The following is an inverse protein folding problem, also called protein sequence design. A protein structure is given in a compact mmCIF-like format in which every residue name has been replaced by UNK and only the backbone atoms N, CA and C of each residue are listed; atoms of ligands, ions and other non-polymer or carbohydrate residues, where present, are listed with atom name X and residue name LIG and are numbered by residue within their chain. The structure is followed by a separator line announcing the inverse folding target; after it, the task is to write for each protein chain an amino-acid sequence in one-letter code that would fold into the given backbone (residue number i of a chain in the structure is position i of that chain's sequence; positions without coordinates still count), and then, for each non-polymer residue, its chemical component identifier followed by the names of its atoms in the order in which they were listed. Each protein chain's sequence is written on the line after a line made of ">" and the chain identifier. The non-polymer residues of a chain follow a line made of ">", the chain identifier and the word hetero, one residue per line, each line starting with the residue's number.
data_IF_032618552535
#
_entry.id   IF_032618552535
#
_cell.length_a   1.000
_cell.length_b   1.000
_cell.length_c   1.000
_cell.angle_alpha   90.00
_cell.angle_beta   90.00
_cell.angle_gamma   90.00
#
_symmetry.space_group_name_H-M   'P 1'
#
loop_
_entity.id
_entity.type
_entity.pdbx_description
1 polymer ?
#
# COMPACT_ATOMS: atom_id res chain seq x y z
N UNK A 1 -51.65 20.76 -4.28
CA UNK A 1 -51.34 20.07 -4.63
C UNK A 1 -50.09 19.16 -4.97
N UNK A 2 -49.71 20.61 -5.96
CA UNK A 2 -48.47 20.47 -6.33
C UNK A 2 -47.06 20.55 -5.45
N UNK A 3 -47.24 21.31 -4.56
CA UNK A 3 -45.94 21.46 -3.06
C UNK A 3 -45.75 19.89 -2.20
N UNK A 4 -46.83 19.18 -2.58
CA UNK A 4 -46.48 17.71 -1.84
C UNK A 4 -45.99 16.69 -2.63
N UNK A 5 -45.97 17.18 -3.56
CA UNK A 5 -45.25 16.19 -4.73
C UNK A 5 -44.05 15.97 -4.95
N UNK A 6 -43.41 17.55 -5.35
CA UNK A 6 -42.21 17.80 -4.67
C UNK A 6 -41.36 17.49 -3.53
N UNK A 7 -41.84 17.68 -2.44
CA UNK A 7 -41.32 17.49 -1.17
C UNK A 7 -41.35 15.97 -1.30
N UNK A 8 -42.06 15.08 -1.88
CA UNK A 8 -41.91 13.23 -1.18
C UNK A 8 -40.41 13.03 -2.26
N UNK A 9 -40.48 13.65 -3.33
CA UNK A 9 -39.61 13.35 -4.25
C UNK A 9 -38.39 13.92 -3.63
N UNK A 10 -37.77 14.82 -3.22
CA UNK A 10 -36.70 15.47 -2.54
C UNK A 10 -36.59 14.21 -1.49
N UNK A 11 -37.41 13.49 -0.49
CA UNK A 11 -36.89 12.82 0.48
C UNK A 11 -36.83 11.89 0.09
N UNK A 12 -37.30 11.18 -1.51
CA UNK A 12 -36.83 9.93 -1.47
C UNK A 12 -35.40 10.28 -2.32
N UNK A 13 -34.85 11.74 -2.44
CA UNK A 13 -33.85 11.52 -3.26
C UNK A 13 -32.57 11.68 -2.06
N UNK A 14 -33.22 12.04 -1.34
CA UNK A 14 -32.36 12.24 -0.15
C UNK A 14 -31.80 11.38 0.71
N UNK A 15 -33.28 9.75 1.41
CA UNK A 15 -33.28 8.52 1.12
C UNK A 15 -32.23 8.09 0.60
N UNK A 16 -32.49 7.62 -1.32
CA UNK A 16 -31.37 7.45 -2.14
C UNK A 16 -29.82 7.99 -2.05
N UNK A 17 -29.82 9.15 -1.54
CA UNK A 17 -28.46 9.55 -1.31
C UNK A 17 -27.67 8.91 -0.08
N UNK A 18 -28.46 8.59 1.23
CA UNK A 18 -28.13 8.44 2.21
C UNK A 18 -28.07 6.44 2.18
N UNK A 19 -28.21 5.96 1.31
CA UNK A 19 -28.12 4.27 1.07
C UNK A 19 -26.55 4.06 0.32
N UNK A 20 -26.45 5.48 -0.38
CA UNK A 20 -24.77 5.09 -0.79
C UNK A 20 -23.98 6.19 -0.40
N UNK A 21 -23.32 5.78 0.92
CA UNK A 21 -22.54 6.90 1.30
C UNK A 21 -21.63 6.20 0.63
N UNK A 22 -21.60 7.20 -0.62
CA UNK A 22 -19.69 7.27 -1.34
C UNK A 22 -19.12 7.20 -0.54
N UNK A 23 -18.44 6.25 0.09
CA UNK A 23 -17.52 6.16 0.82
C UNK A 23 -16.11 6.17 -0.22
N UNK A 24 -15.72 7.29 -0.44
CA UNK A 24 -13.94 7.82 -1.08
C UNK A 24 -13.29 6.60 -0.62
N UNK A 25 -13.22 5.18 -1.15
CA UNK A 25 -12.19 4.71 -1.10
C UNK A 25 -10.55 4.94 -1.52
N UNK A 26 -10.82 6.00 -2.29
CA UNK A 26 -9.65 6.19 -3.32
C UNK A 26 -8.99 7.31 -2.10
N UNK A 27 -7.71 6.34 -2.10
CA UNK A 27 -6.22 6.97 -1.43
C UNK A 27 -5.40 8.15 -1.71
N UNK A 28 -5.27 7.78 -3.22
CA UNK A 28 -4.24 9.02 -3.97
C UNK A 28 -4.39 8.90 -5.38
N UNK A 29 -5.09 10.25 -6.22
CA UNK A 29 -5.01 10.40 -7.89
C UNK A 29 -3.49 9.33 -8.21
N UNK A 30 -4.08 8.87 -9.69
CA UNK A 30 -2.90 8.53 -10.22
C UNK A 30 -2.03 9.21 -10.96
N UNK A 31 -0.53 9.21 -10.57
CA UNK A 31 0.17 10.59 -11.28
C UNK A 31 1.01 10.62 -12.09
N UNK A 32 0.53 9.17 -13.52
CA UNK A 32 1.68 9.30 -14.48
C UNK A 32 0.80 10.30 -15.63
N UNK A 33 2.09 10.30 -15.94
CA UNK A 33 2.00 11.10 -17.29
C UNK A 33 2.83 10.58 -18.31
N UNK A 34 2.83 11.18 -19.95
CA UNK A 34 3.36 10.59 -20.51
C UNK A 34 4.75 11.84 -21.02
N UNK A 35 4.78 12.17 -19.90
CA UNK A 35 6.32 13.12 -20.06
C UNK A 35 7.45 12.18 -18.52
N UNK A 36 6.62 11.51 -17.91
CA UNK A 36 7.59 10.84 -16.79
C UNK A 36 8.36 10.00 -17.78
N UNK A 37 9.47 10.34 -18.03
CA UNK A 37 10.87 9.51 -18.19
C UNK A 37 10.80 9.71 -17.05
N UNK A 38 11.52 7.93 -16.90
CA UNK A 38 12.59 7.42 -15.62
C UNK A 38 13.66 8.05 -15.42
N UNK A 39 14.16 9.62 -16.10
CA UNK A 39 15.49 9.80 -15.73
C UNK A 39 15.85 10.81 -15.12
N UNK A 40 17.00 10.71 -14.50
CA UNK A 40 17.14 11.47 -13.10
C UNK A 40 17.49 12.67 -13.44
N UNK A 41 17.01 13.72 -14.68
CA UNK A 41 17.54 14.56 -14.37
C UNK A 41 17.40 15.76 -13.96
N UNK A 42 19.39 16.46 -13.53
CA UNK A 42 19.72 17.08 -12.39
C UNK A 42 18.94 18.63 -11.85
N UNK A 43 18.39 19.00 -13.64
CA UNK A 43 17.24 19.94 -13.54
C UNK A 43 15.45 19.85 -12.95
N UNK A 44 15.64 18.30 -12.52
CA UNK A 44 14.39 18.25 -12.21
C UNK A 44 14.61 18.58 -10.32
N UNK A 45 14.66 19.69 -10.00
CA UNK A 45 14.73 20.17 -8.70
C UNK A 45 13.10 20.55 -8.48
N UNK A 46 12.40 20.48 -9.09
CA UNK A 46 10.57 20.50 -8.69
C UNK A 46 9.75 19.69 -9.06
N UNK A 47 10.16 18.45 -9.01
CA UNK A 47 9.65 17.19 -8.79
C UNK A 47 9.06 17.48 -7.50
N UNK A 48 7.92 17.89 -6.49
CA UNK A 48 7.43 17.21 -5.66
C UNK A 48 7.75 15.78 -6.06
N UNK A 49 7.61 14.91 -4.51
CA UNK A 49 7.97 13.10 -4.78
C UNK A 49 7.05 12.53 -5.11
N UNK A 50 7.18 12.78 -6.58
CA UNK A 50 5.87 12.34 -7.53
C UNK A 50 6.06 10.63 -7.42
N UNK A 51 4.44 10.24 -7.44
CA UNK A 51 4.20 9.04 -7.00
C UNK A 51 4.24 8.64 -5.41
N UNK A 52 5.11 9.57 -4.58
CA UNK A 52 4.60 9.03 -2.74
C UNK A 52 3.31 9.62 -2.32
N UNK A 53 3.36 9.06 -1.70
CA UNK A 53 1.73 8.72 -0.60
C UNK A 53 1.65 9.66 0.27
N UNK A 54 0.92 10.91 0.18
CA UNK A 54 0.99 11.96 1.80
C UNK A 54 0.16 11.48 2.38
N UNK A 55 0.93 11.18 3.36
CA UNK A 55 0.03 11.26 5.37
C UNK A 55 -0.36 12.28 5.93
N UNK A 56 -0.52 13.21 4.98
CA UNK A 56 -0.71 14.66 6.22
C UNK A 56 -2.06 14.40 6.59
N UNK A 57 -3.02 13.98 5.95
CA UNK A 57 -4.21 14.03 6.09
C UNK A 57 -4.63 12.82 6.66
N UNK A 58 -3.71 11.67 6.61
CA UNK A 58 -4.34 10.06 7.47
C UNK A 58 -2.87 9.86 7.93
N UNK A 59 -2.98 9.89 8.89
CA UNK A 59 -2.10 10.00 10.10
C UNK A 59 -1.89 8.02 10.30
N UNK A 60 -2.41 7.16 9.68
CA UNK A 60 -2.66 5.86 9.84
C UNK A 60 -1.06 5.38 9.71
N UNK A 61 -0.94 4.94 11.31
CA UNK A 61 0.23 4.56 11.81
C UNK A 61 0.67 3.47 10.86
N UNK A 62 2.10 2.97 11.57
CA UNK A 62 3.11 1.89 10.13
C UNK A 62 1.77 1.14 9.63
N UNK A 63 2.09 -0.21 8.68
CA UNK A 63 1.32 -0.90 8.45
C UNK A 63 1.92 -1.96 7.22
N UNK A 64 1.67 -3.32 7.47
CA UNK A 64 2.21 -4.31 6.32
C UNK A 64 2.00 -3.35 4.80
N UNK A 65 3.01 -3.19 3.73
CA UNK A 65 2.66 -3.16 2.35
C UNK A 65 3.75 -4.31 1.83
N UNK A 66 3.22 -4.24 0.18
CA UNK A 66 3.50 -4.96 -0.46
C UNK A 66 4.67 -4.20 -1.73
N UNK A 67 5.81 -4.57 -2.11
CA UNK A 67 6.02 -4.19 -3.44
C UNK A 67 5.97 -5.11 -4.41
N UNK A 68 5.28 -4.69 -5.40
CA UNK A 68 4.95 -5.98 -6.58
C UNK A 68 5.72 -5.48 -7.91
N UNK A 69 6.45 -6.05 -8.61
CA UNK A 69 6.53 -5.98 -10.12
C UNK A 69 6.57 -7.06 -11.07
N UNK A 70 6.43 -7.14 -12.31
CA UNK A 70 6.70 -8.41 -13.08
C UNK A 70 8.61 -8.59 -12.44
N UNK A 71 8.49 -10.23 -12.62
CA UNK A 71 9.91 -10.16 -12.19
C UNK A 71 10.56 -10.50 -13.65
N UNK A 72 11.70 -9.53 -13.50
CA UNK A 72 13.05 -9.72 -14.45
C UNK A 72 14.43 -10.20 -13.75
N UNK A 73 15.08 -10.99 -14.05
CA UNK A 73 16.03 -11.71 -13.60
C UNK A 73 16.88 -10.68 -12.58
N UNK A 74 16.54 -11.22 -10.69
CA UNK A 74 17.05 -10.37 -9.82
C UNK A 74 18.40 -10.86 -9.40
N UNK A 75 18.69 -9.95 -8.94
CA UNK A 75 20.16 -9.86 -7.84
C UNK A 75 19.92 -10.25 -6.42
N UNK A 76 19.99 -11.08 -5.79
CA UNK A 76 19.29 -11.63 -4.54
C UNK A 76 19.81 -10.93 -3.19
N UNK A 77 20.09 -9.61 -3.12
CA UNK A 77 20.39 -9.35 -2.15
C UNK A 77 19.51 -8.61 -1.37
N UNK A 78 18.38 -7.79 -2.05
CA UNK A 78 17.73 -6.52 -1.15
C UNK A 78 16.76 -7.00 -0.60
N UNK A 79 16.11 -8.25 -0.04
CA UNK A 79 14.78 -8.69 0.53
C UNK A 79 13.56 -8.85 -0.47
N UNK A 80 13.97 -8.66 -2.11
CA UNK A 80 12.97 -8.81 -2.77
C UNK A 80 13.02 -10.19 -3.40
N UNK A 81 11.86 -11.42 -3.92
CA UNK A 81 12.18 -12.82 -3.60
C UNK A 81 11.04 -12.94 -5.35
N UNK A 82 11.44 -13.92 -5.75
CA UNK A 82 10.37 -13.87 -6.86
C UNK A 82 9.41 -14.81 -6.29
N UNK A 83 8.31 -14.86 -6.68
CA UNK A 83 7.36 -15.54 -6.61
C UNK A 83 5.88 -15.61 -7.96
N UNK A 84 5.05 -17.09 -8.16
CA UNK A 84 4.36 -17.01 -8.90
C UNK A 84 3.15 -16.96 -8.28
N UNK A 85 2.19 -15.64 -9.35
CA UNK A 85 1.00 -15.72 -8.63
C UNK A 85 0.21 -16.02 -9.78
N UNK A 86 -0.54 -17.24 -9.57
CA UNK A 86 -1.33 -17.95 -10.94
C UNK A 86 -0.01 -18.03 -12.08
N UNK A 87 -0.07 -17.65 -13.49
CA UNK A 87 0.70 -18.03 -14.43
C UNK A 87 1.56 -17.22 -14.75
N UNK A 88 1.47 -15.34 -13.61
CA UNK A 88 2.40 -14.70 -13.75
C UNK A 88 3.49 -14.81 -12.69
N UNK A 89 4.72 -14.53 -13.39
CA UNK A 89 6.62 -14.11 -12.55
C UNK A 89 6.25 -12.60 -11.68
N UNK A 90 6.50 -12.76 -10.44
CA UNK A 90 6.67 -11.34 -9.44
C UNK A 90 7.59 -11.48 -8.89
N UNK A 91 8.39 -10.04 -8.90
CA UNK A 91 9.36 -9.87 -7.74
C UNK A 91 8.65 -9.35 -6.82
N UNK A 92 8.41 -9.49 -5.28
CA UNK A 92 7.93 -9.47 -4.33
C UNK A 92 8.84 -8.88 -3.14
N UNK A 93 8.33 -7.61 -2.41
CA UNK A 93 9.09 -7.44 -0.72
C UNK A 93 8.09 -6.90 -0.07
N UNK A 94 8.01 -7.69 0.81
CA UNK A 94 7.18 -7.10 2.05
C UNK A 94 7.66 -5.76 3.08
N UNK A 95 7.20 -5.04 3.37
CA UNK A 95 7.72 -3.91 3.52
C UNK A 95 6.92 -3.21 5.21
N UNK A 96 7.75 -2.75 6.27
CA UNK A 96 6.50 -2.07 7.28
C UNK A 96 6.53 -0.77 6.90
N UNK A 97 5.55 -0.57 6.36
CA UNK A 97 5.40 1.20 5.37
C UNK A 97 4.81 1.88 6.93
N UNK A 98 5.86 3.09 6.79
CA UNK A 98 5.70 3.93 7.81
C UNK A 98 5.57 5.83 6.89
N UNK A 99 4.09 6.59 8.22
CA UNK A 99 4.67 7.48 7.70
C UNK A 99 5.93 8.31 8.29
N UNK A 100 6.39 9.17 7.16
CA UNK A 100 8.08 9.87 7.72
C UNK A 100 8.44 10.72 6.96
N UNK A 101 9.42 11.43 6.52
CA UNK A 101 10.08 12.78 6.26
C UNK A 101 9.61 13.53 5.48
N UNK A 102 9.11 14.35 5.16
CA UNK A 102 7.91 14.89 4.47
C UNK A 102 6.23 14.76 4.68
N UNK A 103 6.06 14.16 5.85
CA UNK A 103 4.68 13.63 5.75
C UNK A 103 4.14 12.44 4.64
N UNK A 104 5.47 11.96 3.77
CA UNK A 104 5.40 10.69 3.07
C UNK A 104 5.49 8.91 3.66
N UNK A 105 4.58 8.89 3.11
CA UNK A 105 4.89 6.84 3.65
C UNK A 105 6.20 6.57 2.37
N UNK A 106 6.50 5.53 3.43
CA UNK A 106 7.82 4.79 3.05
C UNK A 106 8.62 3.92 3.82
N UNK A 107 9.27 3.28 2.93
CA UNK A 107 10.15 2.20 4.40
C UNK A 107 11.79 2.04 4.08
N UNK A 108 12.43 2.94 4.91
CA UNK A 108 13.83 3.09 4.64
C UNK A 108 14.75 2.22 4.32
N UNK A 109 15.48 1.66 3.44
CA UNK A 109 16.47 0.39 3.53
C UNK A 109 17.97 1.08 3.32
N UNK A 110 18.56 0.22 3.16
CA UNK A 110 20.40 0.67 2.93
C UNK A 110 20.68 -0.23 1.44
N UNK A 111 21.52 0.93 0.45
CA UNK A 111 22.01 0.08 -0.38
C UNK A 111 23.32 0.29 -0.39
N UNK A 112 24.08 -0.39 -0.44
CA UNK A 112 26.01 -0.47 -0.80
C UNK A 112 26.09 -0.34 -2.43
N UNK A 113 26.80 0.78 -3.14
CA UNK A 113 26.58 1.59 -4.31
C UNK A 113 27.53 0.17 -4.51
N UNK A 114 27.67 -0.01 -5.99
CA UNK A 114 28.57 -1.20 -6.73
C UNK A 114 29.36 -0.09 -8.36
N UNK A 115 30.30 -0.40 -9.20
CA UNK A 115 30.80 0.20 -10.03
C UNK A 115 29.47 0.15 -11.23
N UNK A 116 29.06 1.59 -11.57
CA UNK A 116 28.40 1.67 -12.41
C UNK A 116 27.07 2.12 -11.90
N UNK A 117 26.91 2.49 -10.79
CA UNK A 117 25.59 2.95 -10.30
C UNK A 117 25.73 4.35 -10.20
N UNK A 118 24.46 4.85 -10.31
CA UNK A 118 23.66 6.38 -10.14
C UNK A 118 22.74 6.10 -9.54
N UNK A 119 21.80 6.75 -8.90
CA UNK A 119 20.44 7.17 -8.76
C UNK A 119 19.59 6.52 -9.83
N UNK A 120 19.54 6.64 -11.32
CA UNK A 120 19.34 6.53 -11.41
C UNK A 120 19.42 4.58 -12.36
N UNK A 121 20.35 4.45 -11.64
CA UNK A 121 20.24 2.68 -12.30
C UNK A 121 19.82 1.85 -10.82
N UNK A 122 20.14 2.83 -9.90
CA UNK A 122 19.73 2.58 -8.64
C UNK A 122 17.82 2.37 -8.41
N UNK A 123 17.36 3.89 -8.71
CA UNK A 123 15.47 3.53 -8.97
C UNK A 123 14.84 2.93 -9.55
N UNK A 124 15.39 2.93 -11.27
CA UNK A 124 15.15 2.29 -11.75
C UNK A 124 15.30 0.44 -12.02
N UNK A 125 16.58 0.16 -12.09
CA UNK A 125 16.76 -1.17 -11.94
C UNK A 125 17.36 -2.20 -10.82
N UNK A 126 17.93 -1.40 -10.00
CA UNK A 126 18.32 -2.11 -8.55
C UNK A 126 16.61 -2.22 -8.00
N UNK A 127 16.45 -1.21 -7.89
CA UNK A 127 14.87 -1.00 -6.91
C UNK A 127 13.13 -1.24 -7.86
N UNK A 128 13.82 -1.38 -9.15
CA UNK A 128 12.59 -1.51 -9.88
C UNK A 128 11.61 -0.62 -9.76
N UNK A 129 11.87 0.68 -9.87
CA UNK A 129 11.12 1.90 -9.62
C UNK A 129 10.28 2.14 -8.32
N UNK A 130 10.55 1.04 -7.30
CA UNK A 130 9.45 1.89 -5.90
C UNK A 130 10.58 3.38 -5.75
N UNK A 131 11.60 3.52 -5.74
CA UNK A 131 12.43 4.85 -5.47
C UNK A 131 12.29 5.71 -6.54
N UNK A 132 12.70 7.14 -5.61
CA UNK A 132 12.96 7.88 -7.31
C UNK A 132 14.11 8.60 -6.84
N UNK A 133 14.55 9.20 -7.86
CA UNK A 133 15.84 10.05 -8.22
C UNK A 133 15.72 11.35 -6.92
N UNK A 134 14.85 12.06 -7.11
CA UNK A 134 14.92 13.21 -6.28
C UNK A 134 14.64 12.67 -4.71
N UNK A 135 13.97 10.77 -4.36
CA UNK A 135 14.04 11.03 -3.33
C UNK A 135 14.99 10.71 -2.35
N UNK A 136 16.43 9.55 -3.49
CA UNK A 136 17.50 9.51 -3.08
C UNK A 136 18.34 10.76 -2.92
N UNK A 137 18.23 11.88 -3.71
CA UNK A 137 19.07 13.26 -3.23
C UNK A 137 18.74 13.43 -1.97
N UNK A 138 17.34 13.80 -1.93
CA UNK A 138 17.11 14.54 -0.82
C UNK A 138 17.07 13.57 0.60
N UNK A 139 17.30 12.48 1.04
CA UNK A 139 17.81 11.44 1.73
C UNK A 139 19.34 11.09 1.71
N UNK A 140 20.07 11.57 0.59
CA UNK A 140 21.42 11.54 0.68
C UNK A 140 22.04 12.81 0.21
N UNK A 141 22.07 13.74 0.86
CA UNK A 141 22.29 14.68 -0.50
C UNK A 141 23.74 15.73 -0.10
N UNK A 142 24.35 14.77 0.93
CA UNK A 142 26.12 14.82 0.42
C UNK A 142 26.81 13.87 -0.09
N UNK A 143 25.87 12.93 -0.89
CA UNK A 143 26.14 12.20 -1.75
C UNK A 143 26.71 12.94 -3.29
N UNK A 144 27.31 12.52 -4.31
CA UNK A 144 27.28 12.37 -5.30
C UNK A 144 27.03 12.11 -6.68
N UNK A 145 26.14 11.11 -6.53
CA UNK A 145 26.32 9.61 -7.10
C UNK A 145 25.44 9.96 -8.26
N UNK A 146 25.13 11.60 -8.88
CA UNK A 146 24.33 11.79 -10.15
C UNK A 146 25.04 12.31 -11.23
N UNK A 147 26.50 12.38 -11.05
CA UNK A 147 27.53 12.55 -11.91
C UNK A 147 28.50 11.73 -12.21
N UNK A 148 28.12 11.57 -13.64
CA UNK A 148 28.69 10.28 -14.84
C UNK A 148 28.72 8.99 -14.03
N UNK A 149 28.15 7.88 -14.92
CA UNK A 149 28.64 6.34 -14.30
C UNK A 149 29.94 5.86 -14.23
N UNK A 150 30.67 6.50 -13.62
CA UNK A 150 32.37 6.35 -13.13
C UNK A 150 32.57 7.39 -11.40
N UNK A 151 31.52 7.24 -10.72
CA UNK A 151 32.01 7.54 -9.35
C UNK A 151 32.79 5.98 -8.62
N UNK A 152 33.76 6.58 -8.59
CA UNK A 152 34.56 5.16 -8.62
C UNK A 152 34.23 4.58 -7.33
N UNK A 153 33.48 4.94 -6.30
CA UNK A 153 32.84 5.30 -4.77
C UNK A 153 31.86 4.23 -4.72
N UNK A 154 32.54 2.57 -5.17
CA UNK A 154 32.40 1.31 -4.99
C UNK A 154 32.05 1.13 -2.82
N UNK A 155 31.05 1.04 -2.91
CA UNK A 155 30.56 0.16 -0.93
C UNK A 155 30.20 1.84 0.04
N UNK A 156 30.01 2.89 -1.04
CA UNK A 156 28.84 3.59 -0.23
C UNK A 156 27.45 3.04 0.10
N UNK A 157 27.04 3.01 1.63
CA UNK A 157 25.92 3.01 1.47
C UNK A 157 24.68 4.07 1.80
N UNK A 158 24.20 4.29 0.63
CA UNK A 158 22.72 4.84 0.68
C UNK A 158 21.87 4.82 1.44
N UNK A 159 20.75 6.11 1.94
CA UNK A 159 19.55 5.34 1.93
C UNK A 159 18.52 5.16 1.15
N UNK A 160 17.81 4.67 0.70
CA UNK A 160 16.39 3.97 -0.10
C UNK A 160 15.65 3.76 0.55
N UNK A 161 14.89 5.43 0.56
CA UNK A 161 13.05 5.30 0.60
C UNK A 161 12.54 4.56 0.16
N UNK A 162 11.86 3.65 0.09
CA UNK A 162 11.04 2.72 -0.67
C UNK A 162 9.92 3.21 -0.65
N UNK A 163 8.85 3.57 -1.34
CA UNK A 163 7.59 3.44 -1.78
C UNK A 163 6.18 3.01 -1.48
N UNK A 164 5.75 2.79 -0.90
CA UNK A 164 4.68 2.11 -0.16
C UNK A 164 3.53 2.83 0.58
N UNK A 165 2.44 2.28 0.56
CA UNK A 165 1.24 2.62 1.33
C UNK A 165 0.34 2.41 2.19
N UNK A 166 -0.33 2.52 3.07
CA UNK A 166 -1.13 1.88 4.10
C UNK A 166 -2.69 2.06 4.21
N UNK A 167 -3.56 1.51 3.98
CA UNK A 167 -4.89 1.40 3.82
C UNK A 167 -5.83 2.41 4.73
N UNK A 168 -6.31 3.24 4.08
CA UNK A 168 -7.67 4.28 5.09
C UNK A 168 -8.28 3.78 5.71
N UNK A 169 -8.72 4.42 6.86
CA UNK A 169 -9.83 3.89 7.42
C UNK A 169 -11.13 3.30 7.10
N UNK A 170 -11.58 4.16 6.07
CA UNK A 170 -12.50 3.88 5.01
C UNK A 170 -12.48 2.57 4.71
N UNK A 171 -10.87 2.38 3.78
CA UNK A 171 -10.23 1.21 3.29
C UNK A 171 -10.99 0.17 4.02
N UNK A 172 -10.38 0.08 4.80
CA UNK A 172 -10.40 -1.24 6.38
C UNK A 172 -11.76 -1.41 6.80
N UNK A 173 -12.57 -0.46 6.49
CA UNK A 173 -13.65 -0.21 7.40
C UNK A 173 -14.75 -1.07 5.51
N UNK A 174 -14.43 -1.19 4.68
CA UNK A 174 -15.04 -1.92 3.51
C UNK A 174 -13.96 -3.28 3.29
N UNK A 175 -12.87 -3.96 3.96
CA UNK A 175 -12.46 -4.78 4.51
C UNK A 175 -11.20 -4.99 3.75
N UNK A 176 -10.54 -3.67 3.03
CA UNK A 176 -9.09 -3.74 2.88
C UNK A 176 -7.99 -3.88 4.16
N UNK A 177 -7.37 -4.93 3.77
CA UNK A 177 -6.67 -5.00 5.17
C UNK A 177 -4.97 -4.59 4.62
N UNK A 178 -4.68 -4.72 3.47
CA UNK A 178 -3.17 -4.13 2.97
C UNK A 178 -2.86 -3.93 1.71
N UNK A 179 -2.20 -2.90 1.33
CA UNK A 179 -2.19 -1.83 0.14
C UNK A 179 -0.63 -2.87 -0.94
N UNK A 180 -0.75 -3.12 -1.99
CA UNK A 180 0.43 -2.99 -2.33
C UNK A 180 0.72 -1.88 -3.48
N UNK A 181 1.89 -1.44 -3.36
CA UNK A 181 2.41 -0.50 -4.95
C UNK A 181 2.80 -1.69 -6.04
N UNK A 182 2.00 -1.59 -6.97
CA UNK A 182 2.40 -1.97 -8.29
C UNK A 182 3.24 -1.50 -9.38
N UNK A 183 4.89 -1.59 -9.33
CA UNK A 183 4.79 -0.93 -10.41
C UNK A 183 4.67 -1.24 -12.05
N UNK A 184 4.09 -0.41 -12.59
CA UNK A 184 3.39 -0.53 -14.47
C UNK A 184 4.71 -0.93 -15.25
N UNK A 185 4.68 -1.75 -15.85
CA UNK A 185 5.59 -2.65 -17.39
C UNK A 185 5.12 -1.71 -18.40
N UNK A 186 5.83 -1.64 -19.15
CA UNK A 186 5.80 -1.13 -20.78
C UNK A 186 4.59 -2.27 -21.31
N UNK A 187 3.36 -1.55 -21.92
CA UNK A 187 1.79 -2.34 -22.61
C UNK A 187 1.36 -2.95 -21.95
N UNK A 188 0.98 -2.78 -20.00
CA UNK A 188 0.49 -2.89 -19.57
C UNK A 188 -0.92 -2.08 -18.91
N UNK A 189 -1.85 -3.47 -18.86
CA UNK A 189 -3.10 -2.36 -18.77
C UNK A 189 -3.97 -2.47 -17.21
N UNK A 190 -5.09 -1.57 -16.52
CA UNK A 190 -5.78 -1.85 -15.32
C UNK A 190 -6.19 -3.56 -15.39
N UNK A 191 -6.66 -3.90 -16.72
CA UNK A 191 -7.57 -5.18 -16.81
C UNK A 191 -6.00 -6.56 -16.56
N UNK A 192 -4.91 -6.21 -17.07
CA UNK A 192 -4.01 -6.99 -17.53
C UNK A 192 -3.26 -7.24 -15.94
N UNK A 193 -3.49 -6.19 -14.94
CA UNK A 193 -2.75 -5.80 -14.16
C UNK A 193 -3.83 -6.89 -12.53
N UNK A 194 -5.18 -6.67 -12.74
CA UNK A 194 -6.29 -7.00 -12.19
C UNK A 194 -6.07 -8.91 -12.59
N UNK A 195 -5.63 -8.95 -13.58
CA UNK A 195 -6.06 -10.83 -13.49
C UNK A 195 -4.73 -11.20 -13.29
N UNK A 196 -3.50 -10.41 -13.04
CA UNK A 196 -2.46 -10.79 -13.06
C UNK A 196 -1.81 -11.41 -11.43
N UNK A 197 -2.55 -10.52 -10.42
CA UNK A 197 -2.59 -10.16 -9.12
C UNK A 197 -3.66 -10.23 -8.71
N UNK A 198 -5.16 -11.65 -9.42
CA UNK A 198 -6.46 -12.28 -9.21
C UNK A 198 -6.96 -11.55 -8.40
N UNK A 199 -7.27 -10.03 -8.14
CA UNK A 199 -8.12 -8.77 -7.58
C UNK A 199 -9.24 -8.35 -8.47
N UNK A 200 -9.97 -7.95 -7.80
CA UNK A 200 -10.74 -7.30 -8.56
C UNK A 200 -10.23 -5.67 -9.30
N UNK A 201 -10.79 -5.72 -10.45
CA UNK A 201 -9.91 -4.49 -11.20
C UNK A 201 -10.77 -3.42 -10.67
N UNK A 202 -11.94 -3.31 -10.35
CA UNK A 202 -12.66 -2.15 -9.97
C UNK A 202 -11.97 -1.44 -8.74
N UNK A 203 -11.63 -2.60 -7.63
CA UNK A 203 -10.86 -1.99 -6.71
C UNK A 203 -9.66 -1.33 -6.83
N UNK A 204 -8.74 -1.44 -7.93
CA UNK A 204 -7.56 -1.26 -8.44
C UNK A 204 -7.99 0.45 -8.71
N UNK A 205 -9.12 0.88 -9.82
CA UNK A 205 -9.62 2.11 -10.58
C UNK A 205 -9.58 3.01 -9.27
N UNK A 206 -10.59 2.56 -8.52
CA UNK A 206 -11.00 3.26 -6.94
C UNK A 206 -10.14 3.59 -6.17
N UNK A 207 -9.00 2.94 -6.17
CA UNK A 207 -8.19 3.19 -5.09
C UNK A 207 -7.50 4.49 -5.69
N UNK A 208 -7.26 4.57 -7.17
CA UNK A 208 -6.32 5.30 -8.31
C UNK A 208 -7.01 6.59 -9.05
N UNK A 209 -8.39 6.70 -8.41
CA UNK A 209 -9.47 7.39 -8.62
C UNK A 209 -8.90 7.34 -10.23
N UNK A 210 -8.99 6.20 -11.19
CA UNK A 210 -8.80 5.87 -12.26
C UNK A 210 -10.57 5.69 -13.26
N UNK A 211 -10.20 5.88 -14.79
CA UNK A 211 -11.23 5.06 -15.00
C UNK A 211 -11.41 4.06 -15.99
N UNK A 212 -12.06 3.09 -16.67
CA UNK A 212 -11.89 2.18 -17.39
C UNK A 212 -10.68 2.62 -18.81
N UNK A 213 -10.93 3.98 -18.67
CA UNK A 213 -10.13 4.05 -19.95
C UNK A 213 -8.76 5.03 -20.07
N UNK A 214 -8.49 4.67 -18.93
CA UNK A 214 -7.31 5.78 -18.51
C UNK A 214 -5.93 5.25 -18.83
N UNK A 215 -4.86 5.16 -19.81
CA UNK A 215 -3.94 4.76 -20.30
C UNK A 215 -2.41 4.77 -19.25
N UNK A 216 -2.03 3.57 -19.03
CA UNK A 216 -0.97 3.25 -18.10
C UNK A 216 0.34 4.09 -18.62
N UNK A 217 1.19 4.83 -17.69
CA UNK A 217 2.31 5.07 -17.93
C UNK A 217 3.49 4.09 -17.24
N UNK A 218 4.66 3.14 -17.94
CA UNK A 218 5.60 2.89 -17.13
C UNK A 218 6.17 3.61 -16.08
N UNK A 219 6.66 2.36 -15.34
CA UNK A 219 7.88 3.27 -14.21
C UNK A 219 6.14 4.09 -13.39
N UNK A 220 4.95 3.63 -13.28
CA UNK A 220 4.39 4.78 -12.21
C UNK A 220 3.66 3.66 -11.26
N UNK A 221 3.87 4.06 -10.31
CA UNK A 221 3.13 3.31 -9.25
C UNK A 221 1.93 3.14 -9.02
N UNK A 222 1.00 1.99 -8.72
CA UNK A 222 -0.52 1.75 -8.91
C UNK A 222 -1.23 0.83 -7.65
N UNK A 223 -1.54 1.30 -6.88
CA UNK A 223 -2.34 1.10 -5.15
C UNK A 223 -3.19 0.00 -5.60
N UNK A 224 -2.57 -1.46 -5.29
CA UNK A 224 -3.58 -2.55 -5.51
C UNK A 224 -4.02 -2.96 -4.05
N UNK A 225 -5.24 -2.64 -3.64
CA UNK A 225 -5.79 -2.89 -2.72
C UNK A 225 -6.15 -4.27 -2.54
N UNK A 226 -5.72 -4.90 -1.27
CA UNK A 226 -6.00 -6.20 -0.71
C UNK A 226 -6.50 -6.36 0.25
N UNK A 227 -7.73 -7.46 -0.01
CA UNK A 227 -8.26 -8.44 1.11
C UNK A 227 -7.80 -9.22 2.25
N UNK A 228 -7.85 -9.49 2.85
CA UNK A 228 -7.18 -10.64 3.89
C UNK A 228 -7.13 -11.78 3.16
N UNK A 229 -7.96 -12.53 2.70
CA UNK A 229 -7.55 -13.68 1.29
C UNK A 229 -7.01 -13.22 0.14
N UNK A 230 -6.76 -12.31 -0.30
CA UNK A 230 -6.15 -11.92 -1.67
C UNK A 230 -4.32 -11.70 -0.57
N UNK A 231 -4.57 -10.64 0.83
CA UNK A 231 -3.36 -10.73 0.61
C UNK A 231 -2.53 -11.81 1.57
N UNK A 232 -3.51 -12.85 1.88
CA UNK A 232 -2.97 -14.33 1.90
C UNK A 232 -2.44 -15.31 1.45
N UNK A 233 -3.31 -15.06 -0.22
CA UNK A 233 -2.81 -15.85 -1.17
C UNK A 233 -1.13 -14.85 -1.75
N UNK A 234 -0.98 -13.90 -1.59
CA UNK A 234 0.05 -13.68 -2.17
C UNK A 234 1.01 -13.79 -1.64
N UNK A 235 1.22 -13.83 0.04
CA UNK A 235 1.78 -13.75 1.15
C UNK A 235 1.53 -14.67 1.88
N UNK A 236 1.72 -16.17 1.93
CA UNK A 236 1.42 -16.78 2.75
C UNK A 236 1.79 -17.08 4.39
N UNK A 237 3.16 -15.95 4.37
CA UNK A 237 3.55 -16.70 5.40
C UNK A 237 3.05 -14.99 6.57
N UNK A 238 2.52 -14.20 6.22
CA UNK A 238 1.94 -13.17 6.47
C UNK A 238 0.58 -13.58 7.36
N UNK A 239 0.72 -14.37 8.94
CA UNK A 239 -0.18 -14.87 9.84
C UNK A 239 -1.27 -14.13 9.84
N UNK A 240 -1.46 -12.96 9.85
CA UNK A 240 -2.33 -11.97 10.70
C UNK A 240 -3.64 -12.00 9.23
N UNK A 241 -2.79 -11.82 7.63
CA UNK A 241 -3.74 -12.49 6.66
C UNK A 241 -4.50 -14.02 6.57
N UNK A 242 -3.47 -14.85 7.25
CA UNK A 242 -3.78 -16.01 6.69
C UNK A 242 -4.64 -16.94 8.20
N UNK A 243 -5.05 -16.23 8.71
CA UNK A 243 -5.81 -16.93 10.35
C UNK A 243 -6.87 -17.19 9.47
N UNK A 244 -7.27 -18.65 9.73
CA UNK A 244 -8.34 -19.51 9.20
C UNK A 244 -9.37 -18.71 9.49
N UNK A 245 -10.26 -18.39 8.82
CA UNK A 245 -12.26 -18.36 9.04
C UNK A 245 -12.82 -18.72 10.33
N UNK A 246 -12.19 -20.27 10.65
CA UNK A 246 -12.99 -20.99 11.68
C UNK A 246 -11.89 -20.37 12.74
N UNK A 247 -10.73 -20.01 13.40
CA UNK A 247 -10.11 -19.55 13.84
C UNK A 247 -10.13 -18.80 14.76
N UNK A 248 -10.81 -17.66 13.96
CA UNK A 248 -11.38 -16.48 13.73
C UNK A 248 -12.91 -15.80 14.59
N UNK A 249 -13.34 -17.11 14.02
CA UNK A 249 -15.09 -17.01 14.41
C UNK A 249 -14.96 -17.62 15.96
N UNK A 250 -14.35 -18.84 16.27
CA UNK A 250 -13.98 -19.61 17.27
C UNK A 250 -13.37 -18.41 18.38
N UNK A 251 -12.24 -17.76 18.13
CA UNK A 251 -11.64 -16.93 18.97
C UNK A 251 -13.06 -15.88 19.27
N UNK A 252 -13.47 -15.16 18.35
CA UNK A 252 -14.93 -14.32 18.96
C UNK A 252 -15.66 -15.06 19.53
N UNK A 253 -16.27 -16.03 19.35
CA UNK A 253 -16.98 -16.63 19.74
C UNK A 253 -16.65 -17.18 21.26
N UNK A 254 -15.48 -17.72 22.08
CA UNK A 254 -15.03 -18.06 23.32
C UNK A 254 -14.39 -16.46 23.81
N UNK A 255 -14.33 -15.15 23.81
CA UNK A 255 -14.31 -13.80 23.95
C UNK A 255 -15.51 -13.30 24.50
N UNK A 256 -16.83 -13.77 23.38
CA UNK A 256 -17.88 -13.74 23.92
C UNK A 256 -18.56 -14.24 24.97
N UNK A 257 -18.01 -15.82 24.92
CA UNK A 257 -18.80 -16.22 26.16
C UNK A 257 -18.04 -16.04 27.74
N UNK A 258 -16.48 -15.71 27.58
CA UNK A 258 -15.71 -15.55 28.67
C UNK A 258 -16.13 -13.61 29.27
N UNK A 259 -16.49 -13.14 28.95
CA UNK A 259 -17.36 -11.64 28.59
C UNK A 259 -18.59 -11.98 29.49
N UNK A 260 -19.22 -13.49 29.41
CA UNK A 260 -20.24 -13.56 29.86
C UNK A 260 -20.29 -14.27 31.09
N UNK A 261 -19.48 -15.12 31.30
CA UNK A 261 -19.04 -15.69 32.32
C UNK A 261 -18.60 -14.32 33.75
N UNK A 262 -17.74 -13.46 32.99
CA UNK A 262 -17.04 -12.64 33.86
C UNK A 262 -18.60 -11.88 34.31
N UNK A 263 -19.77 -11.70 33.31
CA UNK A 263 -20.93 -10.80 34.05
C UNK A 263 -21.86 -11.73 34.98
N UNK A 264 -21.76 -12.75 34.15
CA UNK A 264 -22.97 -14.17 35.09
C UNK A 264 -22.32 -14.26 36.53
N UNK A 265 -20.78 -14.92 36.80
CA UNK A 265 -20.17 -14.95 38.13
C UNK A 265 -19.16 -14.20 38.73
N UNK A 266 -18.49 -13.00 38.44
CA UNK A 266 -17.79 -12.06 38.72
C UNK A 266 -18.62 -11.17 39.93
N UNK A 267 -19.68 -10.67 39.99
CA UNK A 267 -20.25 -10.15 41.10
C UNK A 267 -20.64 -11.33 42.65
N UNK A 268 -20.81 -12.31 42.19
CA UNK A 268 -20.90 -13.19 43.11
C UNK A 268 -19.28 -14.34 43.48
N UNK A 269 -18.80 -14.14 43.07
CA UNK A 269 -17.22 -14.03 42.95
C UNK A 269 -16.64 -13.37 44.18
N UNK A 270 -17.33 -12.19 44.05
CA UNK A 270 -16.47 -10.29 44.45
C UNK A 270 -17.25 -10.85 46.07
N UNK A 271 -18.36 -10.91 45.92
CA UNK A 271 -19.47 -11.02 47.06
C UNK A 271 -19.08 -12.25 48.24
N UNK A 272 -18.40 -13.17 47.45
CA UNK A 272 -17.91 -14.62 48.11
C UNK A 272 -16.42 -14.07 49.15
N UNK A 273 -15.79 -13.06 48.31
CA UNK A 273 -13.93 -12.92 48.62
C UNK A 273 -14.38 -12.26 50.01
N UNK A 274 -15.76 -11.05 50.03
CA UNK A 274 -16.02 -9.91 50.92
C UNK A 274 -16.24 -10.43 52.30
N UNK A 275 -17.08 -11.53 51.82
CA UNK A 275 -17.52 -12.57 52.93
C UNK A 275 -16.26 -13.41 53.81
N UNK A 276 -14.91 -13.68 53.16
CA UNK A 276 -14.22 -14.55 53.97
C UNK A 276 -13.07 -13.48 54.82
N UNK A 277 -13.02 -12.40 54.21
CA UNK A 277 -12.74 -10.85 54.92
C UNK A 277 -13.12 -9.78 55.92
N UNK A 278 -14.32 -10.34 56.15
CA UNK A 278 -14.66 -9.10 57.47
C UNK A 278 -15.25 -10.62 58.60
#
# INVERSE_FOLDING_TARGET
>A
MEASFASYCCLCFILFLSLFPIQSVSQYPYLGTANQTSGCSINDTNSTPNGYYSCKHFPAGSCSSYLIAKSKSHNHDLGFYDTSFGNTNLVMKAVDCSCGRGHLYGNITEYNTTSGDSYETIANHVFYGFTSCSMLRSFNPNHSIDINASSTEEGISVEVPLRCACPTQDQKNVGIHSLAVYMVQPNESITSIARDLLVDKDTILDANMLSNTTQLYPFTPLLVPLNKYETCKLDPSNSDACVSPYLESYLKYAATIGVIIIIAFGPSLSLALFTIFV
#
